data_IF_457465378021
#
_entry.id   IF_457465378021
#
_cell.length_a   1.000
_cell.length_b   1.000
_cell.length_c   1.000
_cell.angle_alpha   90.00
_cell.angle_beta   90.00
_cell.angle_gamma   90.00
#
_symmetry.space_group_name_H-M   'P 1'
#
loop_
_entity.id
_entity.type
_entity.pdbx_description
1 polymer ?
#
# COMPACT_ATOMS: atom_id res chain seq x y z
N UNK A 1 -18.07 -62.13 0.81
CA UNK A 1 -17.47 -61.98 2.55
C UNK A 1 -16.63 -62.69 2.86
N UNK A 2 -15.36 -62.24 3.86
CA UNK A 2 -15.31 -60.98 4.28
C UNK A 2 -13.98 -59.95 3.41
N UNK A 3 -13.93 -59.07 3.35
CA UNK A 3 -13.14 -58.16 2.87
C UNK A 3 -11.62 -58.32 3.59
N UNK A 4 -10.16 -58.45 3.70
CA UNK A 4 -9.42 -59.19 4.48
C UNK A 4 -8.87 -57.49 4.82
N UNK A 5 -9.16 -56.94 5.88
CA UNK A 5 -7.99 -55.53 6.86
C UNK A 5 -6.53 -56.07 6.04
N UNK A 6 -5.83 -54.74 4.97
CA UNK A 6 -4.96 -54.51 4.61
C UNK A 6 -4.38 -53.87 6.02
N UNK A 7 -3.68 -54.12 6.82
CA UNK A 7 -3.31 -53.23 7.86
C UNK A 7 -1.91 -52.95 6.94
N UNK A 8 -1.87 -51.39 7.46
CA UNK A 8 -0.98 -50.24 7.10
C UNK A 8 0.39 -50.86 7.49
N UNK A 9 1.41 -50.84 6.94
CA UNK A 9 2.83 -50.56 7.75
C UNK A 9 3.67 -50.14 8.80
N UNK A 10 4.42 -50.36 9.42
CA UNK A 10 4.72 -49.68 10.34
C UNK A 10 5.54 -48.26 10.43
N UNK A 11 5.14 -47.23 10.26
CA UNK A 11 6.15 -45.73 10.00
C UNK A 11 7.23 -45.46 10.55
N UNK A 12 8.13 -45.84 9.99
CA UNK A 12 9.55 -45.69 10.28
C UNK A 12 10.08 -44.36 10.84
N UNK A 13 10.25 -44.11 11.65
CA UNK A 13 10.66 -42.57 12.42
C UNK A 13 11.80 -42.15 12.45
N UNK A 14 12.08 -41.04 11.43
CA UNK A 14 13.41 -40.92 11.65
C UNK A 14 13.97 -39.86 12.57
N UNK A 15 15.48 -40.46 13.09
CA UNK A 15 15.93 -39.89 14.34
C UNK A 15 16.01 -38.63 14.90
N UNK A 16 16.33 -37.93 16.32
CA UNK A 16 16.31 -36.82 16.41
C UNK A 16 17.53 -35.84 15.58
N UNK A 17 17.41 -35.28 14.68
CA UNK A 17 18.07 -33.90 14.68
C UNK A 17 18.92 -33.68 15.69
N UNK A 18 19.90 -33.62 16.16
CA UNK A 18 21.07 -32.49 16.84
C UNK A 18 20.89 -31.26 16.17
N UNK A 19 20.66 -30.25 17.42
CA UNK A 19 21.02 -29.28 17.40
C UNK A 19 22.11 -28.23 17.43
N UNK A 20 22.40 -27.84 16.07
CA UNK A 20 23.78 -27.02 15.77
C UNK A 20 23.61 -25.69 16.57
N UNK A 21 24.88 -25.22 17.10
CA UNK A 21 25.41 -24.76 18.72
C UNK A 21 25.63 -23.42 17.77
N UNK A 22 25.46 -22.30 18.69
CA UNK A 22 25.13 -21.13 18.26
C UNK A 22 26.22 -20.65 17.69
N UNK A 23 26.01 -20.30 16.29
CA UNK A 23 26.97 -19.13 15.53
C UNK A 23 27.03 -17.70 16.29
N UNK A 24 28.40 -18.01 16.24
CA UNK A 24 28.71 -16.01 16.66
C UNK A 24 28.56 -14.99 15.48
N UNK A 25 27.62 -13.67 16.30
CA UNK A 25 27.38 -12.87 15.33
C UNK A 25 28.38 -11.73 14.58
N UNK A 26 28.49 -12.04 13.07
CA UNK A 26 29.53 -10.62 12.38
C UNK A 26 28.97 -9.90 12.25
N UNK A 27 30.31 -9.24 12.80
CA UNK A 27 30.48 -7.85 13.25
C UNK A 27 30.27 -7.16 12.15
N UNK A 28 29.69 -5.60 12.97
CA UNK A 28 29.39 -4.07 12.04
C UNK A 28 29.43 -4.55 10.49
N UNK A 29 28.14 -4.07 10.10
CA UNK A 29 28.01 -3.82 9.08
C UNK A 29 28.61 -1.94 8.59
N UNK A 30 29.48 -1.70 8.51
CA UNK A 30 29.70 0.23 7.77
C UNK A 30 28.35 0.41 7.43
N UNK A 31 27.93 1.79 7.86
CA UNK A 31 26.92 2.09 7.13
C UNK A 31 27.35 2.71 5.65
N UNK A 32 27.72 1.85 4.50
CA UNK A 32 27.61 2.32 3.09
C UNK A 32 26.70 3.67 2.61
N UNK A 33 26.86 4.76 2.18
CA UNK A 33 26.27 6.23 2.31
C UNK A 33 24.84 6.15 1.93
N UNK A 34 24.07 6.39 3.05
CA UNK A 34 23.06 7.35 2.56
C UNK A 34 23.11 8.58 1.88
N UNK A 35 22.87 8.14 0.53
CA UNK A 35 22.46 8.93 -0.29
C UNK A 35 21.32 9.29 -0.42
N UNK A 36 21.19 10.85 0.92
CA UNK A 36 20.57 11.43 0.50
C UNK A 36 19.31 11.95 0.08
N UNK A 37 17.73 11.43 0.18
CA UNK A 37 16.96 11.37 -1.05
C UNK A 37 17.04 13.42 -0.70
N UNK A 38 17.74 13.87 -2.01
CA UNK A 38 17.79 15.56 -2.64
C UNK A 38 16.15 16.08 -2.21
N UNK A 39 15.78 16.20 -1.29
CA UNK A 39 14.29 16.70 -1.59
C UNK A 39 14.21 18.48 -1.67
N UNK A 40 14.38 17.94 -3.17
CA UNK A 40 14.04 19.49 -3.42
C UNK A 40 12.80 20.03 -3.70
N UNK A 41 12.12 20.06 -2.45
CA UNK A 41 10.54 20.93 -2.38
C UNK A 41 10.50 21.90 -3.23
N UNK A 42 10.66 21.58 -4.95
CA UNK A 42 9.46 22.77 -5.84
C UNK A 42 8.18 23.03 -5.36
N UNK A 43 7.86 24.15 -5.31
CA UNK A 43 6.49 24.83 -4.82
C UNK A 43 5.39 24.20 -5.69
N UNK A 44 4.64 23.50 -5.22
CA UNK A 44 3.34 22.55 -5.97
C UNK A 44 2.75 23.20 -6.50
N UNK A 45 2.37 22.89 -8.11
CA UNK A 45 1.76 23.82 -9.11
C UNK A 45 0.59 24.23 -8.62
N UNK A 46 -0.36 26.07 -8.45
CA UNK A 46 -1.33 26.28 -7.79
C UNK A 46 -2.50 25.74 -8.62
N UNK A 47 -2.43 24.96 -9.76
CA UNK A 47 -3.49 24.57 -10.57
C UNK A 47 -3.55 23.00 -10.64
N UNK A 48 -2.75 22.21 -9.79
CA UNK A 48 -2.66 20.80 -9.16
C UNK A 48 -3.60 21.04 -7.75
N UNK A 49 -3.44 21.63 -6.99
CA UNK A 49 -4.21 22.09 -5.43
C UNK A 49 -5.81 22.46 -6.12
N UNK A 50 -5.76 23.11 -7.00
CA UNK A 50 -7.11 23.48 -7.13
C UNK A 50 -7.84 22.38 -8.49
N UNK A 51 -7.49 21.29 -9.00
CA UNK A 51 -7.71 20.52 -9.16
C UNK A 51 -8.96 19.27 -9.07
N UNK A 52 -9.81 20.33 -7.63
CA UNK A 52 -10.77 19.20 -6.63
C UNK A 52 -11.63 18.61 -8.05
N UNK A 53 -12.44 19.58 -8.39
CA UNK A 53 -13.42 18.63 -9.68
C UNK A 53 -13.00 17.91 -10.79
N UNK A 54 -11.75 18.22 -11.19
CA UNK A 54 -11.14 16.89 -11.85
C UNK A 54 -11.09 15.50 -10.79
N UNK A 55 -10.69 15.76 -9.89
CA UNK A 55 -10.41 14.45 -8.83
C UNK A 55 -11.68 13.62 -8.73
N UNK A 56 -12.57 14.72 -8.16
CA UNK A 56 -13.97 14.03 -8.05
C UNK A 56 -15.14 13.67 -8.99
N UNK A 57 -14.43 14.36 -10.45
CA UNK A 57 -15.23 13.28 -11.26
C UNK A 57 -14.67 12.03 -11.83
N UNK A 58 -13.02 12.14 -11.48
CA UNK A 58 -12.62 10.63 -11.97
C UNK A 58 -12.77 9.61 -10.88
N UNK A 59 -13.49 10.02 -9.47
CA UNK A 59 -13.44 9.72 -8.31
C UNK A 59 -15.14 8.63 -8.78
N UNK A 60 -15.79 9.66 -9.25
CA UNK A 60 -17.26 9.62 -9.81
C UNK A 60 -17.19 8.07 -11.06
N UNK A 61 -16.10 8.24 -11.50
CA UNK A 61 -16.06 6.90 -12.66
C UNK A 61 -16.25 5.70 -12.19
N UNK A 62 -14.72 5.64 -10.74
CA UNK A 62 -14.93 4.38 -10.40
C UNK A 62 -15.59 3.75 -8.84
N UNK A 63 -16.58 5.10 -8.54
CA UNK A 63 -17.30 4.70 -7.16
C UNK A 63 -18.81 5.48 -7.48
N UNK A 64 -19.79 5.16 -6.43
CA UNK A 64 -20.60 6.22 -6.55
C UNK A 64 -20.44 7.26 -4.88
N UNK A 65 -20.76 8.86 -5.89
CA UNK A 65 -20.68 9.71 -4.93
C UNK A 65 -20.93 9.99 -3.53
N UNK A 66 -21.88 8.99 -3.04
CA UNK A 66 -22.04 8.90 -1.45
C UNK A 66 -20.85 8.16 -0.63
N UNK A 67 -20.10 7.68 -1.30
CA UNK A 67 -19.10 6.90 -0.70
C UNK A 67 -17.54 8.45 -0.55
N UNK A 68 -17.80 9.26 -1.41
CA UNK A 68 -16.73 9.99 -1.42
C UNK A 68 -16.89 10.82 0.01
N UNK A 69 -15.89 11.75 0.40
CA UNK A 69 -16.06 12.31 1.31
C UNK A 69 -15.71 13.83 1.28
N UNK A 70 -15.62 14.98 2.24
CA UNK A 70 -15.04 15.92 2.04
C UNK A 70 -13.79 16.10 2.16
N UNK A 71 -13.03 16.87 1.22
CA UNK A 71 -11.40 17.08 1.24
C UNK A 71 -10.61 17.38 2.46
N UNK A 72 -9.78 16.60 2.83
CA UNK A 72 -9.06 15.85 3.18
C UNK A 72 -7.50 16.14 3.24
N UNK A 73 -7.15 17.19 2.56
CA UNK A 73 -5.83 17.96 1.89
C UNK A 73 -5.30 17.30 0.82
N UNK A 74 -3.57 17.58 0.77
CA UNK A 74 -3.14 16.79 -0.12
C UNK A 74 -1.86 16.72 0.11
N UNK A 75 -0.54 16.02 -0.66
CA UNK A 75 0.21 15.80 -0.45
C UNK A 75 1.05 16.31 -2.26
N UNK A 76 2.30 16.82 -1.47
CA UNK A 76 3.16 16.67 -2.83
C UNK A 76 4.57 15.83 -3.18
N UNK A 77 3.75 15.09 -3.85
CA UNK A 77 4.97 14.27 -4.39
C UNK A 77 6.30 14.21 -5.47
N UNK A 78 7.27 13.47 -5.46
CA UNK A 78 8.47 13.65 -6.51
C UNK A 78 7.64 13.87 -8.02
N UNK A 79 8.25 14.48 -8.51
CA UNK A 79 8.14 15.01 -10.10
C UNK A 79 7.16 15.70 -10.28
N UNK A 80 6.75 16.49 -9.61
CA UNK A 80 5.47 17.88 -9.74
C UNK A 80 4.04 17.00 -9.70
N UNK A 81 3.82 15.68 -9.07
CA UNK A 81 2.61 15.48 -8.67
C UNK A 81 2.10 15.75 -7.36
N UNK A 82 0.74 16.19 -7.71
CA UNK A 82 -0.17 16.28 -6.39
C UNK A 82 -1.00 15.78 -6.08
N UNK A 83 -1.47 14.95 -4.79
CA UNK A 83 -1.93 13.92 -4.11
C UNK A 83 -3.22 14.54 -3.73
N UNK A 84 -4.41 14.46 -4.17
CA UNK A 84 -5.48 15.31 -3.50
C UNK A 84 -6.28 14.23 -2.98
N UNK A 85 -6.54 14.47 -1.26
CA UNK A 85 -7.48 13.88 -0.38
C UNK A 85 -8.82 14.22 -0.65
N UNK A 86 -9.58 13.34 -0.66
CA UNK A 86 -11.01 13.01 0.37
C UNK A 86 -11.13 11.96 1.50
N UNK A 87 -11.86 12.57 2.40
CA UNK A 87 -12.16 11.48 3.58
C UNK A 87 -13.13 10.10 2.38
N UNK A 88 -13.03 8.98 2.93
CA UNK A 88 -13.64 7.65 2.80
C UNK A 88 -15.02 7.90 3.79
N UNK A 89 -15.90 7.18 2.80
CA UNK A 89 -17.94 6.56 3.59
C UNK A 89 -18.02 5.48 3.39
N UNK A 90 -16.95 4.57 2.62
CA UNK A 90 -17.59 2.87 2.88
C UNK A 90 -17.12 2.28 4.20
N UNK A 91 -18.19 1.73 4.85
CA UNK A 91 -18.12 1.16 5.73
C UNK A 91 -16.93 0.15 6.03
N UNK A 92 -16.42 -0.60 4.95
CA UNK A 92 -15.50 -1.36 5.57
C UNK A 92 -13.84 -0.70 5.75
N UNK A 93 -13.92 0.62 5.27
CA UNK A 93 -12.58 0.94 5.10
C UNK A 93 -12.54 2.43 5.86
N UNK A 94 -12.46 2.45 7.32
CA UNK A 94 -12.45 3.44 7.97
C UNK A 94 -11.66 3.99 8.43
N UNK A 95 -11.39 5.63 8.39
CA UNK A 95 -9.74 6.57 8.28
C UNK A 95 -8.78 5.93 7.01
N UNK A 96 -9.38 5.20 6.23
CA UNK A 96 -8.79 5.47 4.58
C UNK A 96 -9.93 6.83 3.86
N UNK A 97 -8.41 6.93 2.75
CA UNK A 97 -8.83 8.01 1.98
C UNK A 97 -8.90 8.05 0.57
N UNK A 98 -9.77 7.80 0.25
CA UNK A 98 -9.72 8.59 -1.87
C UNK A 98 -8.32 9.72 -1.94
N UNK A 99 -7.49 8.99 -2.60
CA UNK A 99 -6.71 9.81 -2.90
C UNK A 99 -6.47 9.75 -4.83
N UNK A 100 -6.63 11.33 -5.69
CA UNK A 100 -6.18 11.01 -6.68
C UNK A 100 -5.06 11.79 -7.14
N UNK A 101 -4.15 11.40 -7.29
CA UNK A 101 -2.79 11.49 -8.05
C UNK A 101 -2.87 12.69 -9.54
N UNK A 102 -2.55 14.01 -9.54
CA UNK A 102 -2.67 15.19 -10.76
C UNK A 102 -1.10 15.43 -11.46
N UNK A 103 -1.06 15.38 -12.32
CA UNK A 103 0.09 16.51 -12.95
C UNK A 103 -0.34 17.01 -14.27
N UNK A 104 0.74 18.08 -14.39
CA UNK A 104 0.60 19.00 -15.64
C UNK A 104 1.96 18.16 -16.27
N UNK A 105 2.01 18.27 -17.58
CA UNK A 105 2.89 18.08 -18.07
C UNK A 105 2.55 19.20 -19.16
N UNK A 106 3.99 19.78 -19.35
CA UNK A 106 4.05 21.22 -20.02
C UNK A 106 3.51 22.10 -19.37
N UNK A 107 2.53 23.12 -20.04
CA UNK A 107 1.85 24.62 -20.01
C UNK A 107 0.58 24.01 -20.11
N UNK A 108 0.14 22.15 -20.09
CA UNK A 108 -1.34 21.68 -20.92
C UNK A 108 -2.15 21.21 -19.27
N UNK A 109 -3.16 21.14 -19.71
CA UNK A 109 -4.53 21.40 -18.35
C UNK A 109 -3.90 20.14 -17.16
N UNK A 110 -3.91 20.48 -16.45
CA UNK A 110 -4.38 19.00 -15.30
C UNK A 110 -4.67 17.43 -15.80
N UNK A 111 -4.28 16.53 -15.51
CA UNK A 111 -4.56 15.08 -15.78
C UNK A 111 -4.57 14.69 -14.70
N UNK A 112 -5.40 13.44 -14.26
CA UNK A 112 -4.74 12.85 -13.57
C UNK A 112 -4.56 11.66 -13.96
N UNK A 113 -3.55 10.63 -13.43
CA UNK A 113 -2.81 9.80 -13.15
C UNK A 113 -2.67 8.35 -12.75
N UNK A 114 -3.75 8.66 -11.61
CA UNK A 114 -4.14 7.48 -10.71
C UNK A 114 -5.52 7.59 -9.60
N UNK A 115 -6.46 6.52 -9.32
CA UNK A 115 -7.57 6.86 -8.32
C UNK A 115 -7.36 5.70 -7.37
N UNK A 116 -6.82 5.83 -6.35
CA UNK A 116 -6.99 5.12 -5.22
C UNK A 116 -7.35 5.20 -3.62
N UNK A 117 -7.43 4.23 -2.91
CA UNK A 117 -7.98 4.15 -1.53
C UNK A 117 -6.48 3.65 -1.09
N UNK A 118 -6.61 4.39 -0.22
CA UNK A 118 -5.46 4.43 0.79
C UNK A 118 -5.39 4.65 2.70
N UNK A 119 -5.06 3.70 3.42
CA UNK A 119 -5.21 3.58 4.78
C UNK A 119 -4.58 4.69 5.14
N UNK A 120 -5.16 5.77 5.89
CA UNK A 120 -4.43 6.62 7.20
C UNK A 120 -4.17 6.61 8.50
N UNK A 121 -3.73 7.27 9.36
CA UNK A 121 -3.51 7.09 10.45
C UNK A 121 -5.38 6.52 11.21
N UNK A 122 -4.79 5.26 11.96
CA UNK A 122 -5.91 4.38 12.74
C UNK A 122 -6.34 3.54 11.42
N UNK A 123 -6.45 3.20 10.07
CA UNK A 123 -6.94 2.65 9.40
C UNK A 123 -6.89 1.08 9.87
N UNK A 124 -7.91 0.55 9.75
CA UNK A 124 -7.79 -1.10 9.51
C UNK A 124 -6.91 -1.91 8.41
N UNK A 125 -5.72 -2.23 8.72
CA UNK A 125 -4.90 -2.99 7.89
C UNK A 125 -5.29 -4.17 7.79
N UNK A 126 -4.92 -5.14 6.40
CA UNK A 126 -5.05 -6.74 6.63
C UNK A 126 -4.01 -7.15 7.85
N UNK A 127 -4.46 -8.38 8.03
CA UNK A 127 -3.31 -9.17 8.96
C UNK A 127 -2.08 -9.65 7.99
N UNK A 128 -1.13 -10.06 8.61
CA UNK A 128 0.18 -10.98 7.99
C UNK A 128 -0.56 -11.83 7.21
N UNK A 129 0.19 -12.28 5.25
CA UNK A 129 0.11 -12.98 4.69
C UNK A 129 0.40 -14.41 5.29
N UNK A 130 -0.63 -14.92 5.55
CA UNK A 130 -0.58 -16.44 5.29
C UNK A 130 0.07 -17.65 4.24
N UNK A 131 0.82 -18.28 3.77
CA UNK A 131 0.93 -19.34 2.41
C UNK A 131 -0.25 -20.12 2.13
N UNK A 132 -0.60 -20.32 1.52
CA UNK A 132 -1.77 -21.31 1.02
C UNK A 132 -1.23 -22.82 0.92
N UNK A 133 -1.14 -24.15 1.69
CA UNK A 133 -1.11 -25.10 1.56
C UNK A 133 -1.09 -25.95 0.44
#
# INVERSE_FOLDING_TARGET
MPDSAESPEPVESPEPVESPEPVESPESLEPAGTSEPSQSSEPADERLLSAHDLALGALREITPAATIGDPAGYTVEDGGVVSLRFHNRLAGYPNWFWTVSVAVVDDAEPTVLEVELLPGEGALLAPEWVPWA
#
